data_IF_031612300359
#
_entry.id   IF_031612300359
#
_cell.length_a   1.000
_cell.length_b   1.000
_cell.length_c   1.000
_cell.angle_alpha   90.00
_cell.angle_beta   90.00
_cell.angle_gamma   90.00
#
_symmetry.space_group_name_H-M   'P 1'
#
loop_
_entity.id
_entity.type
_entity.pdbx_description
1 polymer ?
#
# COMPACT_ATOMS: atom_id res chain seq x y z
N UNK A 1 7.39 -24.56 25.84
CA UNK A 1 7.26 -25.42 24.33
C UNK A 1 6.30 -24.74 23.62
N UNK A 2 5.03 -24.82 23.96
CA UNK A 2 3.87 -24.43 23.13
C UNK A 2 3.70 -23.10 22.74
N UNK A 3 4.54 -21.92 23.41
CA UNK A 3 4.17 -20.63 23.08
C UNK A 3 5.18 -19.81 22.09
N UNK A 4 6.39 -20.94 21.68
CA UNK A 4 7.21 -21.06 20.55
C UNK A 4 6.79 -21.24 19.33
N UNK A 5 5.66 -22.38 19.37
CA UNK A 5 5.34 -23.36 18.22
C UNK A 5 4.35 -22.47 17.75
N UNK A 6 3.67 -21.80 18.47
CA UNK A 6 2.61 -20.75 18.21
C UNK A 6 3.16 -19.47 17.52
N UNK A 7 4.38 -19.27 17.91
CA UNK A 7 5.09 -17.88 17.15
C UNK A 7 5.54 -18.09 15.94
N UNK A 8 6.69 -19.56 15.92
CA UNK A 8 6.48 -20.10 14.49
C UNK A 8 5.62 -20.29 13.73
N UNK A 9 4.63 -20.57 14.23
CA UNK A 9 2.86 -20.56 12.98
C UNK A 9 2.73 -19.46 12.56
N UNK A 10 3.00 -18.45 13.25
CA UNK A 10 2.42 -17.05 13.38
C UNK A 10 3.18 -16.19 12.17
N UNK A 11 4.66 -16.94 12.70
CA UNK A 11 5.84 -16.24 11.35
C UNK A 11 5.40 -16.46 10.09
N UNK A 12 5.17 -18.14 10.38
CA UNK A 12 5.53 -18.77 8.97
C UNK A 12 3.85 -17.96 7.73
N UNK A 13 3.36 -17.76 8.21
CA UNK A 13 1.79 -17.65 8.02
C UNK A 13 1.68 -16.20 7.65
N UNK A 14 2.83 -15.19 8.39
CA UNK A 14 2.97 -13.95 7.86
C UNK A 14 4.13 -13.84 6.35
N UNK A 15 4.78 -15.24 6.37
CA UNK A 15 5.64 -15.00 5.15
C UNK A 15 5.38 -15.98 4.13
N UNK A 16 4.06 -17.05 4.15
CA UNK A 16 3.08 -17.23 3.26
C UNK A 16 1.94 -16.08 2.68
N UNK A 17 1.84 -15.39 3.10
CA UNK A 17 0.81 -13.86 2.72
C UNK A 17 1.78 -13.01 2.17
N UNK A 18 2.93 -12.41 2.25
CA UNK A 18 3.95 -11.68 1.56
C UNK A 18 4.42 -12.48 0.37
N UNK A 19 4.60 -13.91 0.08
CA UNK A 19 5.03 -14.74 -1.41
C UNK A 19 3.88 -14.72 -2.09
N UNK A 20 2.36 -14.54 -1.60
CA UNK A 20 1.03 -14.64 -2.30
C UNK A 20 1.51 -13.13 -3.63
N UNK A 21 2.38 -12.60 -3.49
CA UNK A 21 2.49 -11.57 -4.96
C UNK A 21 3.50 -12.30 -5.94
N UNK A 22 3.26 -13.44 -6.25
CA UNK A 22 3.98 -14.20 -7.31
C UNK A 22 2.82 -13.62 -8.52
N UNK A 23 3.31 -12.19 -9.66
CA UNK A 23 2.68 -12.40 -10.81
C UNK A 23 2.30 -13.71 -11.47
N UNK A 24 1.55 -14.04 -11.96
CA UNK A 24 0.86 -15.42 -12.83
C UNK A 24 1.80 -15.02 -13.92
N UNK A 25 2.55 -16.23 -13.82
CA UNK A 25 3.65 -16.33 -15.45
C UNK A 25 2.25 -16.50 -16.52
N UNK A 26 2.18 -15.88 -17.58
CA UNK A 26 1.28 -16.57 -18.87
C UNK A 26 -0.02 -16.74 -19.12
N UNK A 27 -0.52 -15.77 -19.81
CA UNK A 27 -1.51 -16.02 -20.35
C UNK A 27 -2.58 -14.86 -19.82
N UNK A 28 -1.89 -14.13 -19.26
CA UNK A 28 -2.42 -12.93 -18.10
C UNK A 28 -3.26 -11.80 -18.78
N UNK A 29 -4.69 -11.00 -18.65
CA UNK A 29 -5.16 -10.26 -19.25
C UNK A 29 -4.36 -9.10 -19.05
N UNK A 30 -3.93 -7.93 -19.08
CA UNK A 30 -2.87 -7.08 -18.98
C UNK A 30 -4.05 -6.07 -18.10
N UNK A 31 -3.34 -6.27 -17.35
CA UNK A 31 -4.63 -5.74 -15.70
C UNK A 31 -4.15 -4.25 -15.93
N UNK A 32 -3.52 -3.79 -16.64
CA UNK A 32 -3.25 -2.03 -16.94
C UNK A 32 -4.29 -2.02 -18.31
N UNK A 33 -4.82 -2.89 -19.26
CA UNK A 33 -5.74 -2.64 -20.05
C UNK A 33 -6.99 -2.79 -19.07
N UNK A 34 -7.17 -3.73 -17.89
CA UNK A 34 -8.22 -3.56 -17.31
C UNK A 34 -9.04 -3.30 -16.25
N UNK A 35 -7.81 -2.34 -15.64
CA UNK A 35 -7.62 -1.41 -14.68
C UNK A 35 -7.78 0.08 -14.88
N UNK A 36 -9.05 0.68 -14.92
CA UNK A 36 -9.36 2.03 -14.66
C UNK A 36 -7.86 2.60 -14.50
N UNK A 37 -7.39 3.65 -15.08
CA UNK A 37 -6.23 4.65 -14.40
C UNK A 37 -6.63 5.24 -13.36
N UNK A 38 -7.94 5.59 -13.12
CA UNK A 38 -8.24 6.41 -11.67
C UNK A 38 -8.59 5.28 -10.31
N UNK A 39 -8.52 3.82 -10.39
CA UNK A 39 -7.89 2.92 -9.20
C UNK A 39 -6.53 3.02 -8.61
N UNK A 40 -5.77 3.32 -9.69
CA UNK A 40 -4.25 3.64 -8.91
C UNK A 40 -3.83 5.15 -8.45
N UNK A 41 -5.14 6.19 -8.64
CA UNK A 41 -5.16 7.48 -8.43
C UNK A 41 -4.66 7.61 -6.92
N UNK A 42 -5.76 7.19 -6.20
CA UNK A 42 -5.36 7.26 -4.50
C UNK A 42 -4.10 6.69 -3.90
N UNK A 43 -3.46 5.70 -4.69
CA UNK A 43 -2.02 5.66 -3.97
C UNK A 43 -1.26 6.68 -4.48
N UNK A 44 -1.08 7.01 -5.80
CA UNK A 44 0.05 7.64 -6.24
C UNK A 44 -0.48 9.28 -5.52
N UNK A 45 -1.75 9.51 -6.02
CA UNK A 45 -2.44 10.63 -4.68
C UNK A 45 -1.36 11.02 -3.23
N UNK A 46 -1.64 9.98 -2.58
CA UNK A 46 -1.07 10.02 -1.61
C UNK A 46 0.23 10.05 -0.92
N UNK A 47 1.32 9.15 -2.47
CA UNK A 47 3.01 9.05 -2.41
C UNK A 47 3.31 10.51 -3.24
N UNK A 48 2.73 11.14 -3.43
CA UNK A 48 2.73 12.48 -3.81
C UNK A 48 2.36 13.46 -3.09
N UNK A 49 1.36 13.58 -2.14
CA UNK A 49 1.38 14.58 -1.20
C UNK A 49 2.35 14.07 -0.36
N UNK A 50 3.12 13.02 0.40
CA UNK A 50 4.12 12.95 1.32
C UNK A 50 5.37 13.14 0.76
N UNK A 51 5.46 13.10 -0.24
CA UNK A 51 6.68 13.71 -1.24
C UNK A 51 6.97 15.33 -1.61
N UNK A 52 5.71 15.76 -1.49
CA UNK A 52 5.25 17.45 -1.91
C UNK A 52 5.34 18.50 -0.90
N UNK A 53 4.11 18.05 -0.05
CA UNK A 53 3.72 18.82 0.96
C UNK A 53 4.78 19.09 1.91
N UNK A 54 5.46 17.75 2.53
CA UNK A 54 6.40 18.37 3.47
C UNK A 54 7.99 19.64 3.07
N UNK A 55 7.85 19.02 2.06
CA UNK A 55 9.60 19.71 1.03
C UNK A 55 8.38 21.73 1.13
N UNK A 56 7.61 21.73 0.45
CA UNK A 56 7.34 22.57 -0.10
C UNK A 56 6.07 23.90 0.89
N UNK A 57 5.73 22.81 1.81
CA UNK A 57 4.30 23.39 2.85
C UNK A 57 4.78 22.41 4.36
N UNK A 58 6.06 23.23 5.09
CA UNK A 58 5.97 21.84 6.23
C UNK A 58 4.85 22.28 7.13
N UNK A 59 4.79 23.40 7.39
CA UNK A 59 3.43 24.11 8.57
C UNK A 59 1.95 23.06 7.98
N UNK A 60 1.84 23.58 6.96
CA UNK A 60 0.05 22.98 6.39
C UNK A 60 0.28 21.26 6.27
N UNK A 61 1.22 20.58 6.01
CA UNK A 61 1.52 19.81 6.22
C UNK A 61 1.42 18.71 7.74
N UNK A 62 2.06 18.83 8.71
CA UNK A 62 2.19 18.79 10.01
C UNK A 62 0.68 19.10 10.63
N UNK A 63 -0.49 20.07 10.27
CA UNK A 63 -1.82 20.34 10.33
C UNK A 63 -2.89 19.52 9.87
N UNK A 64 -2.41 19.20 8.46
CA UNK A 64 -3.35 18.42 7.89
C UNK A 64 -2.95 16.77 7.28
N UNK A 65 -1.57 16.54 6.94
CA UNK A 65 -1.09 15.14 7.05
C UNK A 65 -2.90 14.08 7.01
N UNK A 66 -3.27 13.97 7.89
CA UNK A 66 -4.43 12.98 8.40
C UNK A 66 -5.31 13.45 7.83
N UNK A 67 -6.22 14.19 7.44
CA UNK A 67 -7.21 14.74 5.96
C UNK A 67 -6.78 14.50 5.18
N UNK A 68 -5.74 14.63 4.88
CA UNK A 68 -4.96 14.57 2.89
C UNK A 68 -4.80 13.03 2.96
N UNK A 69 -4.46 12.32 3.83
CA UNK A 69 -4.45 10.74 3.86
C UNK A 69 -5.73 10.37 3.65
N UNK A 70 -6.67 10.81 4.82
CA UNK A 70 -8.07 10.25 4.14
C UNK A 70 -8.84 10.95 2.86
N UNK A 71 -8.17 11.86 2.41
CA UNK A 71 -9.06 12.05 1.59
C UNK A 71 -9.13 11.18 0.32
N UNK A 72 -7.17 10.70 0.30
CA UNK A 72 -6.71 9.61 -0.55
C UNK A 72 -7.03 8.41 -0.23
N UNK A 73 -7.64 7.99 0.63
CA UNK A 73 -8.46 6.43 1.14
C UNK A 73 -9.77 6.16 1.27
N UNK A 74 -10.60 7.64 0.70
CA UNK A 74 -11.42 7.34 0.25
C UNK A 74 -11.80 6.87 -1.35
#
# INVERSE_FOLDING_TARGET
MKKHVSFAVLLLSLVAVAHASEGSAHGGVHLGELLPVWSGLPFLGILLSIALFPLFAPHFWHHHFGKVSAFWAL
#
